data_IF_605431958936
#
_entry.id   IF_605431958936
#
_cell.length_a   1.000
_cell.length_b   1.000
_cell.length_c   1.000
_cell.angle_alpha   90.00
_cell.angle_beta   90.00
_cell.angle_gamma   90.00
#
_symmetry.space_group_name_H-M   'P 1'
#
loop_
_entity.id
_entity.type
_entity.pdbx_description
1 polymer ?
#
# COMPACT_ATOMS: atom_id res chain seq x y z
N UNK A 1 -9.40 -2.89 -2.41
CA UNK A 1 -9.72 -2.97 -0.94
C UNK A 1 -9.41 -4.17 0.13
N UNK A 2 -10.57 -4.81 -0.18
CA UNK A 2 -10.56 -6.04 0.53
C UNK A 2 -9.28 -6.88 0.37
N UNK A 3 -8.93 -7.38 -0.81
CA UNK A 3 -7.84 -8.24 -1.00
C UNK A 3 -6.28 -7.79 -0.65
N UNK A 4 -6.32 -6.03 -0.05
CA UNK A 4 -5.24 -5.57 0.39
C UNK A 4 -5.26 -5.56 1.51
N UNK A 5 -6.17 -5.58 2.18
CA UNK A 5 -6.76 -5.90 3.77
C UNK A 5 -6.15 -7.12 4.27
N UNK A 6 -7.07 -8.14 3.09
CA UNK A 6 -6.32 -9.32 3.43
C UNK A 6 -4.94 -9.35 3.37
N UNK A 7 -4.05 -9.40 2.50
CA UNK A 7 -2.43 -9.27 2.21
C UNK A 7 -1.52 -8.68 3.29
N UNK A 8 -2.63 -8.06 3.74
CA UNK A 8 -1.71 -6.95 4.68
C UNK A 8 -1.74 -6.82 6.25
N UNK A 9 -2.83 -8.19 6.66
CA UNK A 9 -3.52 -7.89 7.72
C UNK A 9 -3.65 -6.89 8.71
N UNK A 10 -4.34 -5.92 7.83
CA UNK A 10 -4.55 -4.52 8.25
C UNK A 10 -5.97 -3.42 7.55
N UNK A 11 -6.63 -3.56 8.68
CA UNK A 11 -7.98 -2.49 7.64
C UNK A 11 -7.32 -1.46 7.53
N UNK A 12 -8.15 -1.35 6.15
CA UNK A 12 -8.12 0.64 5.38
C UNK A 12 -8.68 1.43 6.32
N UNK A 13 -7.98 2.47 6.28
CA UNK A 13 -8.25 3.88 7.13
C UNK A 13 -8.06 4.74 6.54
N UNK A 14 -7.91 6.26 7.16
CA UNK A 14 -8.23 7.46 5.87
C UNK A 14 -6.87 7.72 6.35
N UNK A 15 -6.49 8.75 5.17
CA UNK A 15 -4.77 9.63 6.20
C UNK A 15 -5.09 10.83 5.93
N UNK A 16 -4.34 11.86 6.60
CA UNK A 16 -4.15 13.59 6.28
C UNK A 16 -3.19 13.55 5.82
N UNK A 17 -3.03 13.27 4.75
CA UNK A 17 -2.02 13.62 3.41
C UNK A 17 -2.21 13.95 1.86
N UNK A 18 -1.48 14.49 1.41
CA UNK A 18 -1.92 14.47 -0.26
C UNK A 18 -1.07 13.52 -0.87
N UNK A 19 -1.61 12.81 -2.15
CA UNK A 19 -0.85 11.47 -2.95
C UNK A 19 -1.87 12.26 -4.33
N UNK A 20 -1.42 10.68 -5.19
CA UNK A 20 -1.86 11.14 -6.57
C UNK A 20 -3.14 10.69 -7.03
N UNK A 21 -3.78 9.70 -5.59
CA UNK A 21 -4.60 8.85 -5.72
C UNK A 21 -5.96 9.92 -6.12
N UNK A 22 -6.34 11.17 -5.68
CA UNK A 22 -7.80 11.20 -6.28
C UNK A 22 -7.45 11.89 -8.37
N UNK A 23 -6.57 12.00 -8.33
CA UNK A 23 -6.39 11.56 -10.02
C UNK A 23 -6.38 10.07 -10.47
N UNK A 24 -6.07 9.38 -9.94
CA UNK A 24 -6.56 8.10 -10.65
C UNK A 24 -7.45 7.62 -10.64
N UNK A 25 -8.24 7.99 -9.05
CA UNK A 25 -9.59 7.88 -9.03
C UNK A 25 -10.72 8.64 -9.91
N UNK A 26 -10.51 10.00 -10.45
CA UNK A 26 -11.04 11.03 -11.17
C UNK A 26 -11.05 10.09 -12.69
N UNK A 27 -9.90 8.80 -12.73
CA UNK A 27 -9.38 8.70 -14.16
C UNK A 27 -10.14 7.44 -14.20
N UNK A 28 -11.23 6.81 -13.40
CA UNK A 28 -12.13 5.76 -13.02
C UNK A 28 -10.91 4.99 -12.51
N UNK A 29 -10.01 4.65 -12.37
CA UNK A 29 -9.51 3.58 -11.38
C UNK A 29 -9.78 3.15 -10.47
N UNK A 30 -9.60 2.12 -9.53
CA UNK A 30 -9.49 2.00 -8.24
C UNK A 30 -8.65 1.78 -7.32
N UNK A 31 -8.35 2.81 -6.37
CA UNK A 31 -7.04 2.99 -5.82
C UNK A 31 -7.01 3.19 -4.62
N UNK A 32 -6.02 2.53 -4.27
CA UNK A 32 -5.67 2.50 -2.50
C UNK A 32 -3.69 2.98 -2.18
N UNK A 33 -3.92 3.74 -0.95
CA UNK A 33 -2.75 3.99 -0.66
C UNK A 33 -1.57 2.55 0.27
N UNK A 34 -1.09 1.94 -0.13
CA UNK A 34 0.01 1.15 0.36
C UNK A 34 0.89 1.70 0.59
N UNK A 35 2.19 1.35 1.84
CA UNK A 35 3.66 1.49 2.19
C UNK A 35 3.64 0.28 3.13
N UNK A 36 5.39 0.12 3.32
CA UNK A 36 5.52 -0.57 4.38
C UNK A 36 6.25 0.37 5.73
N UNK A 37 6.04 2.06 5.44
CA UNK A 37 6.18 3.00 6.28
C UNK A 37 5.42 2.84 7.12
N UNK A 38 5.84 4.24 8.20
CA UNK A 38 5.12 4.44 9.15
C UNK A 38 4.86 6.34 8.44
N UNK A 39 3.92 6.70 8.74
CA UNK A 39 3.22 8.45 8.41
C UNK A 39 3.82 8.59 9.31
N UNK A 40 4.25 8.35 10.87
CA UNK A 40 5.32 9.20 12.03
C UNK A 40 6.20 9.34 11.55
N UNK A 41 7.06 8.49 10.87
CA UNK A 41 8.19 8.61 9.98
C UNK A 41 8.58 9.35 8.98
N UNK A 42 7.47 9.56 8.34
CA UNK A 42 7.31 10.65 6.89
C UNK A 42 8.19 12.02 7.65
N UNK A 43 9.02 12.53 6.40
CA UNK A 43 9.15 14.13 6.89
C UNK A 43 9.79 14.28 7.67
N UNK A 44 10.61 13.24 8.61
CA UNK A 44 11.12 13.29 10.01
C UNK A 44 12.88 13.98 9.26
N UNK A 45 13.65 14.34 10.09
CA UNK A 45 15.35 14.66 9.84
C UNK A 45 16.09 13.55 9.47
N UNK A 46 15.68 11.90 10.34
CA UNK A 46 16.00 10.97 10.53
C UNK A 46 15.15 9.98 10.02
N UNK A 47 14.13 10.73 8.82
CA UNK A 47 13.20 9.20 8.29
C UNK A 47 13.70 8.16 7.80
N UNK A 48 13.60 6.76 8.13
CA UNK A 48 13.83 5.32 7.92
C UNK A 48 12.72 4.54 7.86
N UNK A 49 12.92 3.34 6.94
CA UNK A 49 12.16 2.49 7.08
C UNK A 49 12.88 1.19 7.65
N UNK A 50 12.15 0.67 8.19
CA UNK A 50 13.14 -0.46 9.10
C UNK A 50 13.56 -1.93 8.50
N UNK A 51 14.07 -2.44 8.28
CA UNK A 51 14.72 -3.48 7.68
C UNK A 51 13.81 -4.48 7.70
N UNK A 52 13.68 -4.73 8.40
CA UNK A 52 12.28 -6.33 9.11
C UNK A 52 11.16 -5.96 8.46
N UNK A 53 10.80 -4.46 8.09
CA UNK A 53 9.66 -4.01 7.02
C UNK A 53 9.66 -4.26 5.28
N UNK A 54 10.90 -5.01 4.95
CA UNK A 54 11.11 -4.84 3.26
C UNK A 54 10.34 -6.23 2.66
N UNK A 55 10.90 -7.35 3.45
CA UNK A 55 10.82 -8.90 2.77
C UNK A 55 9.62 -9.10 2.92
N UNK A 56 8.63 -8.87 4.60
CA UNK A 56 7.32 -9.07 4.18
C UNK A 56 6.44 -8.09 3.41
N UNK A 57 6.80 -6.50 3.15
CA UNK A 57 6.20 -6.43 2.29
C UNK A 57 6.25 -6.77 0.75
N UNK A 58 7.20 -6.76 0.25
CA UNK A 58 8.09 -7.48 -1.07
C UNK A 58 6.88 -8.65 -1.15
N UNK A 59 7.18 -9.72 -0.51
CA UNK A 59 6.41 -10.83 -0.54
C UNK A 59 4.57 -10.72 -0.73
N UNK A 60 4.21 -9.59 0.01
CA UNK A 60 2.89 -8.99 -0.06
C UNK A 60 2.93 -8.57 -1.47
N UNK A 61 3.43 -7.57 -1.89
CA UNK A 61 3.25 -6.69 -3.13
C UNK A 61 2.77 -8.28 -4.14
N UNK A 62 3.94 -9.10 -4.23
CA UNK A 62 4.44 -10.56 -5.23
C UNK A 62 3.01 -10.80 -5.45
N UNK A 63 2.17 -11.56 -3.92
CA UNK A 63 0.92 -12.20 -3.95
C UNK A 63 -0.23 -11.47 -4.77
N UNK A 64 -0.36 -9.80 -4.22
CA UNK A 64 -0.83 -8.55 -4.60
C UNK A 64 -0.85 -9.03 -6.37
N UNK A 65 0.00 -8.59 -6.86
CA UNK A 65 0.73 -8.52 -8.68
C UNK A 65 0.27 -10.02 -9.25
N UNK A 66 0.57 -11.61 -8.37
CA UNK A 66 -0.33 -12.42 -8.86
C UNK A 66 -1.61 -12.89 -8.75
N UNK A 67 -2.35 -12.46 -7.85
CA UNK A 67 -3.84 -12.51 -7.59
C UNK A 67 -4.91 -11.29 -8.67
N UNK A 68 -3.90 -10.14 -9.18
CA UNK A 68 -4.80 -9.18 -9.93
C UNK A 68 -4.28 -8.89 -11.49
N UNK A 69 -2.82 -9.69 -11.69
CA UNK A 69 -2.64 -9.63 -13.00
C UNK A 69 -2.57 -11.12 -13.66
N UNK A 70 -2.24 -12.00 -13.19
CA UNK A 70 -2.24 -13.43 -13.21
C UNK A 70 -3.12 -14.58 -13.13
N UNK A 71 -3.72 -14.13 -12.01
CA UNK A 71 -5.10 -14.95 -11.59
C UNK A 71 -6.43 -14.43 -11.82
N UNK A 72 -6.62 -14.42 -13.65
CA UNK A 72 -7.91 -14.18 -14.42
C UNK A 72 -8.70 -15.41 -13.91
N UNK A 73 -9.79 -15.33 -12.85
CA UNK A 73 -10.48 -16.45 -12.94
C UNK A 73 -10.41 -17.84 -12.90
#
# INVERSE_FOLDING_TARGET
MKLTEELSNTQAGVVDFATEAPYFSQMGMQTVILGPGDIAQAHQPNEYLAVDRISPYISMLRHLIQRVCFTAN
#
